data_IF_497016261177
#
_entry.id   IF_497016261177
#
_cell.length_a   1.000
_cell.length_b   1.000
_cell.length_c   1.000
_cell.angle_alpha   90.00
_cell.angle_beta   90.00
_cell.angle_gamma   90.00
#
_symmetry.space_group_name_H-M   'P 1'
#
loop_
_entity.id
_entity.type
_entity.pdbx_description
1 polymer ?
#
# COMPACT_ATOMS: atom_id res chain seq x y z
N UNK A 1 17.79 -8.41 -2.89
CA UNK A 1 17.95 -8.25 -4.69
C UNK A 1 16.94 -9.82 -5.20
N UNK A 2 17.01 -10.79 -4.16
CA UNK A 2 16.68 -11.95 -4.44
C UNK A 2 15.08 -12.03 -3.61
N UNK A 3 14.55 -11.66 -2.48
CA UNK A 3 13.34 -11.37 -2.32
C UNK A 3 12.50 -10.10 -2.87
N UNK A 4 12.76 -9.18 -3.86
CA UNK A 4 12.47 -8.31 -4.75
C UNK A 4 11.66 -8.88 -6.24
N UNK A 5 12.68 -9.58 -6.41
CA UNK A 5 12.81 -10.93 -7.69
C UNK A 5 10.94 -11.76 -7.19
N UNK A 6 11.09 -12.06 -6.19
CA UNK A 6 9.96 -13.20 -6.02
C UNK A 6 8.35 -12.31 -6.13
N UNK A 7 8.82 -11.24 -5.47
CA UNK A 7 7.50 -10.32 -5.38
C UNK A 7 7.17 -9.74 -6.71
N UNK A 8 8.23 -9.28 -7.44
CA UNK A 8 8.13 -8.93 -9.09
C UNK A 8 7.12 -10.08 -10.17
N UNK A 9 8.38 -10.89 -9.82
CA UNK A 9 7.11 -12.24 -10.57
C UNK A 9 5.92 -12.48 -10.13
N UNK A 10 5.65 -12.90 -8.56
CA UNK A 10 4.16 -13.23 -8.51
C UNK A 10 3.69 -11.55 -8.95
N UNK A 11 3.65 -10.67 -9.22
CA UNK A 11 2.87 -9.66 -9.06
C UNK A 11 2.39 -9.69 -11.05
N UNK A 12 3.58 -10.01 -11.62
CA UNK A 12 3.10 -10.47 -13.30
C UNK A 12 2.48 -11.61 -13.45
N UNK A 13 2.45 -12.66 -12.36
CA UNK A 13 1.39 -14.00 -12.38
C UNK A 13 0.03 -13.40 -12.03
N UNK A 14 0.25 -13.05 -11.22
CA UNK A 14 -1.37 -12.19 -11.00
C UNK A 14 -1.88 -11.23 -11.51
N UNK A 15 -1.24 -10.28 -12.37
CA UNK A 15 -1.70 -9.67 -13.33
C UNK A 15 -1.87 -10.41 -14.85
N UNK A 16 -1.45 -11.63 -15.12
CA UNK A 16 -1.57 -12.97 -15.90
C UNK A 16 -2.85 -13.58 -16.11
N UNK A 17 -2.98 -13.86 -14.51
CA UNK A 17 -5.00 -13.87 -14.40
C UNK A 17 -5.59 -13.68 -14.30
N UNK A 18 -5.42 -11.66 -14.82
CA UNK A 18 -6.50 -10.66 -14.39
C UNK A 18 -7.12 -11.20 -16.36
N UNK A 19 -8.12 -10.96 -16.87
CA UNK A 19 -8.84 -10.82 -18.02
C UNK A 19 -8.78 -9.96 -18.91
N UNK A 20 -8.30 -8.68 -18.70
CA UNK A 20 -8.51 -8.05 -19.33
C UNK A 20 -6.46 -7.89 -19.66
N UNK A 21 -5.64 -8.50 -19.08
CA UNK A 21 -3.89 -8.16 -19.57
C UNK A 21 -4.48 -9.48 -20.88
N UNK A 22 -3.64 -9.55 -21.99
CA UNK A 22 -3.20 -9.90 -23.28
C UNK A 22 -1.94 -10.54 -23.36
N UNK A 23 -1.66 -11.07 -24.33
CA UNK A 23 0.25 -11.28 -24.55
C UNK A 23 1.17 -10.45 -24.66
N UNK A 24 0.77 -9.51 -25.28
CA UNK A 24 1.51 -8.32 -25.51
C UNK A 24 1.65 -7.33 -24.79
N UNK A 25 0.83 -7.28 -23.90
CA UNK A 25 0.48 -6.88 -22.42
C UNK A 25 1.61 -7.73 -21.67
N UNK A 26 1.51 -8.70 -21.40
CA UNK A 26 2.48 -9.49 -20.70
C UNK A 26 3.93 -9.64 -20.95
N UNK A 27 4.10 -9.42 -22.12
CA UNK A 27 5.01 -9.50 -22.60
C UNK A 27 5.82 -7.96 -22.69
N UNK A 28 5.01 -6.90 -22.37
CA UNK A 28 5.38 -5.61 -21.82
C UNK A 28 5.92 -5.92 -20.44
N UNK A 29 5.29 -6.54 -19.80
CA UNK A 29 5.35 -6.76 -17.75
C UNK A 29 6.98 -7.73 -17.64
N UNK A 30 7.18 -8.52 -18.95
CA UNK A 30 8.34 -9.17 -18.43
C UNK A 30 9.51 -8.36 -18.98
N UNK A 31 9.83 -7.11 -19.45
CA UNK A 31 10.62 -6.32 -19.83
C UNK A 31 10.87 -5.25 -18.76
N UNK A 32 9.97 -5.39 -18.05
CA UNK A 32 10.12 -3.91 -16.71
C UNK A 32 11.31 -4.08 -15.83
N UNK A 33 12.14 -3.13 -15.74
CA UNK A 33 13.26 -3.54 -14.82
C UNK A 33 12.58 -2.34 -13.46
N UNK A 34 12.68 -2.81 -12.39
CA UNK A 34 12.48 -2.72 -11.33
C UNK A 34 13.54 -2.22 -10.51
N UNK A 35 14.13 -1.35 -9.63
CA UNK A 35 14.93 -0.24 -8.83
C UNK A 35 14.30 -0.08 -7.75
N UNK A 36 15.74 -0.12 -6.74
CA UNK A 36 15.42 0.69 -5.39
C UNK A 36 15.65 1.94 -5.71
N UNK A 37 15.15 3.38 -5.19
CA UNK A 37 15.58 4.76 -5.35
C UNK A 37 14.86 5.20 -3.63
N UNK A 38 15.50 6.36 -3.99
CA UNK A 38 15.34 7.61 -2.38
C UNK A 38 14.51 8.00 -3.34
N UNK A 39 12.78 7.49 -3.10
CA UNK A 39 11.72 8.62 -3.65
C UNK A 39 11.36 9.82 -2.58
N UNK A 40 11.00 10.88 -3.12
CA UNK A 40 10.53 11.95 -2.26
C UNK A 40 8.68 12.02 -1.62
N UNK A 41 8.94 12.60 -0.44
CA UNK A 41 7.62 12.20 0.44
C UNK A 41 7.31 11.43 1.05
N UNK A 42 6.21 11.05 -0.03
CA UNK A 42 4.87 10.17 0.44
C UNK A 42 5.04 8.89 -0.27
N UNK A 43 6.12 9.39 -1.63
CA UNK A 43 5.83 8.42 -2.92
C UNK A 43 6.27 6.49 -2.69
N UNK A 44 5.59 6.04 -2.60
CA UNK A 44 5.74 4.33 -2.45
C UNK A 44 6.81 3.68 -4.01
N UNK A 45 6.29 3.94 -4.82
CA UNK A 45 6.63 3.48 -6.20
C UNK A 45 6.28 4.46 -7.21
N UNK A 46 6.68 4.52 -8.35
CA UNK A 46 6.66 5.44 -9.49
C UNK A 46 7.07 4.48 -10.65
N UNK A 47 6.14 4.33 -11.47
CA UNK A 47 6.45 4.11 -13.09
C UNK A 47 6.73 4.70 -14.08
N UNK A 48 7.85 4.28 -15.34
CA UNK A 48 8.46 5.29 -16.02
C UNK A 48 8.92 4.56 -17.36
N UNK A 49 7.65 4.44 -18.17
CA UNK A 49 7.92 3.42 -19.60
C UNK A 49 8.10 2.40 -18.67
N UNK A 50 8.95 1.27 -19.55
CA UNK A 50 9.70 -0.08 -18.24
C UNK A 50 10.48 -0.32 -17.53
N UNK A 51 10.11 1.35 -16.53
CA UNK A 51 10.91 1.22 -15.48
C UNK A 51 10.46 1.47 -14.32
N UNK A 52 10.27 0.81 -13.45
CA UNK A 52 9.12 1.04 -11.79
C UNK A 52 10.50 1.36 -10.79
N UNK A 53 10.61 2.46 -10.42
CA UNK A 53 11.24 3.02 -8.82
C UNK A 53 10.38 2.43 -8.11
N UNK A 54 11.16 2.15 -6.88
CA UNK A 54 10.20 1.75 -5.30
C UNK A 54 11.23 2.64 -4.50
N UNK A 55 10.41 2.98 -3.61
CA UNK A 55 10.84 3.81 -2.46
C UNK A 55 11.75 3.29 -1.60
N UNK A 56 13.06 3.55 -0.95
CA UNK A 56 14.02 2.36 -0.47
C UNK A 56 13.24 2.32 0.71
N UNK A 57 12.59 2.80 1.39
CA UNK A 57 11.90 2.65 3.12
C UNK A 57 10.69 2.69 3.10
N UNK A 58 10.14 2.82 2.21
CA UNK A 58 8.29 2.98 2.01
C UNK A 58 8.05 4.24 3.17
N UNK A 59 8.31 5.26 2.50
CA UNK A 59 8.55 6.76 3.06
C UNK A 59 8.29 6.83 4.32
N UNK A 60 9.28 5.80 4.99
CA UNK A 60 9.88 5.59 6.51
C UNK A 60 8.89 4.28 6.92
N UNK A 61 7.80 3.45 6.49
CA UNK A 61 7.08 2.88 7.26
C UNK A 61 7.49 1.45 7.23
N UNK A 62 8.78 1.39 6.36
CA UNK A 62 9.09 0.06 6.51
C UNK A 62 8.58 -1.01 5.25
N UNK A 63 8.59 -1.93 4.52
CA UNK A 63 8.77 -2.78 3.68
C UNK A 63 8.28 -4.06 4.50
N UNK A 64 6.32 -4.52 4.33
CA UNK A 64 6.34 -5.86 4.41
C UNK A 64 7.11 -6.56 2.63
N UNK A 65 8.05 -7.43 2.74
CA UNK A 65 8.54 -8.41 1.58
C UNK A 65 7.85 -9.34 1.77
N UNK A 66 6.53 -10.45 1.23
CA UNK A 66 6.54 -11.22 1.30
C UNK A 66 7.22 -12.65 0.77
N UNK A 67 7.81 -13.36 1.52
CA UNK A 67 8.47 -14.42 0.71
C UNK A 67 7.48 -16.09 0.15
N UNK A 68 6.12 -15.77 0.38
CA UNK A 68 5.20 -16.56 0.13
C UNK A 68 3.95 -16.03 -0.85
N UNK A 69 4.76 -15.07 -1.46
CA UNK A 69 3.40 -13.76 -1.86
C UNK A 69 2.01 -14.55 -2.86
N UNK A 70 2.02 -15.68 -3.23
CA UNK A 70 1.26 -16.25 -3.78
C UNK A 70 0.03 -16.78 -3.06
N UNK A 71 0.03 -16.61 -1.06
CA UNK A 71 -0.71 -16.84 -0.57
C UNK A 71 -1.13 -15.21 0.14
N UNK A 72 -2.69 -15.47 0.76
CA UNK A 72 -2.44 -13.84 1.35
C UNK A 72 -2.56 -13.97 2.88
N UNK A 73 -1.86 -14.69 3.39
CA UNK A 73 -2.03 -15.10 4.63
C UNK A 73 -2.00 -14.28 5.81
N UNK A 74 -1.10 -13.27 5.60
CA UNK A 74 -0.66 -11.90 6.60
C UNK A 74 -1.64 -11.27 6.55
N UNK A 75 -2.50 -11.19 5.59
CA UNK A 75 -3.76 -10.27 5.51
C UNK A 75 -5.09 -11.13 6.08
N UNK A 76 -5.18 -11.60 6.87
CA UNK A 76 -6.35 -12.27 6.85
C UNK A 76 -7.78 -11.68 7.55
N UNK A 77 -7.48 -10.05 7.84
CA UNK A 77 -8.95 -9.87 7.40
C UNK A 77 -9.30 -9.11 5.88
N UNK A 78 -10.64 -10.00 5.86
CA UNK A 78 -10.98 -9.39 4.48
C UNK A 78 -11.96 -8.04 4.11
N UNK A 79 -11.30 -6.67 3.65
CA UNK A 79 -12.40 -5.52 4.46
C UNK A 79 -13.12 -5.41 3.10
N UNK A 80 -12.78 -5.84 1.54
CA UNK A 80 -13.67 -6.12 0.67
C UNK A 80 -13.11 -7.38 -0.22
N UNK A 81 -13.94 -7.60 -1.19
CA UNK A 81 -13.12 -8.54 -2.23
C UNK A 81 -11.63 -8.19 -2.97
N UNK A 82 -11.51 -6.91 -2.70
CA UNK A 82 -10.34 -6.54 -3.67
C UNK A 82 -9.48 -5.90 -2.18
N UNK A 83 -9.54 -6.06 -1.11
CA UNK A 83 -8.77 -5.04 -0.41
C UNK A 83 -9.00 -6.04 0.98
N UNK A 84 -7.65 -6.39 1.78
CA UNK A 84 -7.19 -7.34 2.84
C UNK A 84 -6.44 -6.36 4.01
N UNK A 85 -6.48 -6.76 5.20
CA UNK A 85 -5.54 -5.89 6.22
C UNK A 85 -4.84 -7.21 6.66
N UNK A 86 -3.41 -6.88 7.24
CA UNK A 86 -3.49 -7.46 8.72
C UNK A 86 -3.88 -7.32 10.12
N UNK A 87 -3.84 -8.11 11.00
CA UNK A 87 -3.92 -8.26 12.07
C UNK A 87 -2.78 -7.73 12.55
N UNK A 88 -2.73 -7.45 13.85
CA UNK A 88 -1.67 -7.13 15.08
C UNK A 88 -0.63 -8.07 15.34
N UNK A 89 -0.77 -9.34 15.11
CA UNK A 89 -0.20 -10.34 15.34
C UNK A 89 0.84 -10.80 13.99
N UNK A 90 0.35 -10.27 12.41
CA UNK A 90 0.93 -10.38 11.61
C UNK A 90 2.65 -9.76 11.40
N UNK A 91 3.16 -10.52 10.29
CA UNK A 91 4.63 -9.47 10.14
C UNK A 91 4.29 -8.39 9.56
N UNK A 92 3.12 -8.07 8.60
CA UNK A 92 2.83 -7.60 7.65
C UNK A 92 1.95 -5.95 8.80
N UNK A 93 1.67 -6.35 9.96
CA UNK A 93 1.24 -4.79 10.25
C UNK A 93 1.96 -3.72 10.71
N UNK A 94 1.72 -2.89 10.31
CA UNK A 94 2.05 -1.11 10.06
C UNK A 94 3.32 -1.30 9.15
N UNK A 95 3.31 -2.03 8.41
CA UNK A 95 4.15 -1.82 7.09
C UNK A 95 3.18 -1.97 5.65
N UNK A 96 4.10 -1.05 4.96
CA UNK A 96 3.76 -1.33 3.51
C UNK A 96 3.92 -2.07 3.29
N UNK A 97 3.03 -3.31 1.88
CA UNK A 97 3.05 -4.35 1.26
C UNK A 97 3.57 -4.17 -0.37
N UNK A 98 4.47 -4.20 -0.01
CA UNK A 98 5.56 -4.65 -1.55
C UNK A 98 4.92 -4.60 -2.76
N UNK A 99 4.08 -6.21 -2.83
CA UNK A 99 3.31 -6.49 -3.59
C UNK A 99 2.33 -6.09 -4.00
N UNK A 100 1.52 -5.15 -3.14
CA UNK A 100 0.47 -3.91 -3.48
C UNK A 100 1.48 -3.20 -4.35
N UNK A 101 2.80 -2.31 -4.08
CA UNK A 101 2.89 -1.59 -4.48
C UNK A 101 3.44 -1.73 -6.02
N UNK A 102 4.19 -3.10 -5.67
CA UNK A 102 4.79 -3.75 -7.54
C UNK A 102 3.40 -3.71 -8.30
N UNK A 103 2.41 -4.01 -8.03
CA UNK A 103 1.35 -4.60 -8.69
C UNK A 103 0.70 -3.19 -9.25
N UNK A 104 0.60 -2.08 -8.54
CA UNK A 104 -0.15 -0.89 -8.63
C UNK A 104 1.14 -0.30 -10.22
N UNK A 105 2.52 -0.33 -9.29
CA UNK A 105 3.22 -0.03 -10.96
C UNK A 105 2.86 -0.46 -12.19
N UNK A 106 3.01 -1.77 -12.27
CA UNK A 106 2.84 -2.46 -13.49
C UNK A 106 1.45 -2.18 -13.92
N UNK A 107 0.38 -1.80 -13.22
CA UNK A 107 -0.97 -1.36 -13.83
C UNK A 107 -0.46 0.04 -14.63
N UNK A 108 0.36 0.82 -14.34
CA UNK A 108 0.52 1.78 -14.90
C UNK A 108 1.28 1.49 -16.68
N UNK A 109 2.34 0.49 -16.40
CA UNK A 109 2.58 0.18 -17.42
C UNK A 109 1.93 -0.86 -18.20
N UNK A 110 1.02 -1.35 -17.76
CA UNK A 110 -0.13 -1.61 -18.49
C UNK A 110 -1.06 -0.69 -19.17
N UNK A 111 -1.29 0.31 -18.74
CA UNK A 111 -1.90 1.92 -19.45
C UNK A 111 -3.30 1.96 -18.19
N UNK A 112 -3.47 1.67 -16.78
CA UNK A 112 -4.09 2.17 -16.12
C UNK A 112 -4.03 3.14 -15.75
N UNK A 113 -4.78 4.17 -15.26
CA UNK A 113 -4.61 5.17 -14.83
C UNK A 113 -4.65 4.94 -13.29
N UNK A 114 -4.56 6.60 -12.74
CA UNK A 114 -5.24 6.58 -10.83
C UNK A 114 -6.43 6.19 -10.56
N UNK A 115 -6.74 5.85 -9.72
CA UNK A 115 -8.53 5.94 -8.99
C UNK A 115 -8.69 6.43 -8.26
N UNK A 116 -9.71 7.24 -8.17
CA UNK A 116 -9.73 7.84 -6.12
C UNK A 116 -9.10 7.36 -5.43
N UNK A 117 -8.64 8.12 -4.29
CA UNK A 117 -7.50 7.34 -3.54
C UNK A 117 -8.53 6.85 -1.90
N UNK A 118 -9.76 6.93 -2.24
CA UNK A 118 -10.48 6.31 -1.63
C UNK A 118 -11.22 5.05 -2.14
N UNK A 119 -11.22 4.31 -3.22
CA UNK A 119 -12.12 3.37 -3.96
C UNK A 119 -11.79 1.95 -3.52
N UNK A 120 -10.32 2.00 -2.91
CA UNK A 120 -10.04 0.63 -2.24
C UNK A 120 -10.00 -0.07 -3.43
N UNK A 121 -9.10 -0.22 -4.62
CA UNK A 121 -8.85 -0.78 -5.73
C UNK A 121 -7.10 -0.78 -5.75
N UNK A 122 -6.70 -1.55 -6.47
CA UNK A 122 -5.49 -1.72 -6.59
C UNK A 122 -4.79 -0.25 -7.15
N UNK A 123 -6.07 0.09 -7.90
CA UNK A 123 -5.48 1.33 -8.68
C UNK A 123 -5.60 2.57 -8.27
N UNK A 124 -5.80 2.64 -6.72
CA UNK A 124 -6.47 3.99 -6.18
C UNK A 124 -4.95 4.70 -5.86
N UNK A 125 -4.71 5.64 -5.99
CA UNK A 125 -3.24 6.34 -6.13
C UNK A 125 -3.12 6.66 -4.44
N UNK A 126 -3.41 6.05 -3.49
CA UNK A 126 -2.92 5.40 -2.26
C UNK A 126 -2.96 4.04 -1.52
N UNK A 127 -2.16 3.96 -0.81
CA UNK A 127 -2.13 2.79 -0.19
C UNK A 127 -1.86 2.62 1.77
N UNK A 128 -2.89 2.53 2.67
CA UNK A 128 -2.46 2.20 3.95
C UNK A 128 -1.40 1.29 4.23
N UNK A 129 -1.25 1.36 5.61
CA UNK A 129 -0.26 0.74 5.51
C UNK A 129 -1.34 -0.69 6.18
N UNK A 130 -0.29 -2.28 6.73
CA UNK A 130 -1.07 -3.31 6.98
C UNK A 130 -2.18 -3.64 5.98
N UNK A 131 -2.46 -2.85 4.50
CA UNK A 131 -2.75 -3.37 3.73
C UNK A 131 -2.71 -3.73 2.27
N UNK A 132 -3.38 -5.10 1.98
CA UNK A 132 -2.71 -5.57 0.45
C UNK A 132 -4.21 -5.57 -0.47
N UNK A 133 -3.48 -5.03 -1.92
CA UNK A 133 -4.95 -4.68 -2.77
C UNK A 133 -4.46 -5.66 -3.58
N UNK A 134 -5.77 -6.56 -4.26
CA UNK A 134 -5.94 -7.28 -5.26
C UNK A 134 -6.57 -6.70 -6.40
N UNK A 135 -5.80 -7.51 -7.46
CA UNK A 135 -6.69 -6.93 -9.00
C UNK A 135 -7.99 -7.56 -8.79
N UNK A 136 -8.80 -6.62 -9.89
CA UNK A 136 -10.19 -6.93 -9.94
C UNK A 136 -9.85 -7.62 -11.16
N UNK A 137 -10.40 -9.11 -11.38
CA UNK A 137 -10.42 -9.96 -12.57
C UNK A 137 -11.72 -9.31 -13.48
N UNK A 138 -12.33 -8.75 -13.43
CA UNK A 138 -13.29 -7.90 -13.97
C UNK A 138 -12.70 -7.06 -14.27
N UNK A 139 -13.67 -6.55 -15.92
CA UNK A 139 -13.14 -5.85 -17.04
C UNK A 139 -13.55 -4.50 -16.23
N UNK A 140 -14.42 -3.79 -15.90
CA UNK A 140 -15.02 -2.69 -15.46
C UNK A 140 -14.70 -1.71 -14.20
N UNK A 141 -13.53 -2.01 -13.30
CA UNK A 141 -12.86 -1.41 -12.62
C UNK A 141 -11.78 -0.68 -12.97
N UNK A 142 -11.08 -0.72 -13.93
CA UNK A 142 -9.92 0.51 -14.48
C UNK A 142 -10.16 0.73 -15.87
N UNK A 143 -10.69 2.01 -16.30
CA UNK A 143 -11.03 2.35 -17.64
C UNK A 143 -9.20 2.30 -18.12
N UNK A 144 -9.01 1.59 -19.25
CA UNK A 144 -8.04 1.23 -20.19
C UNK A 144 -7.88 2.36 -20.89
N UNK A 145 -6.84 3.57 -20.53
CA UNK A 145 -6.81 4.05 -21.76
C UNK A 145 -5.90 3.75 -22.29
N UNK A 146 -6.70 3.42 -23.52
CA UNK A 146 -5.90 3.29 -25.00
C UNK A 146 -5.07 3.96 -25.84
N UNK A 147 -3.66 3.58 -24.89
CA UNK A 147 -2.39 4.55 -25.41
C UNK A 147 -2.09 3.89 -27.01
N UNK A 148 -3.08 4.59 -28.45
CA UNK A 148 -2.48 4.42 -29.62
C UNK A 148 -1.50 5.68 -29.63
N UNK A 149 -0.10 5.18 -29.51
CA UNK A 149 1.09 5.55 -30.30
C UNK A 149 1.91 6.73 -29.29
N UNK A 150 1.46 7.64 -28.37
CA UNK A 150 1.93 8.36 -27.39
C UNK A 150 2.95 7.61 -26.09
N UNK A 151 4.09 8.19 -26.39
CA UNK A 151 5.14 7.91 -25.06
C UNK A 151 4.56 8.51 -23.93
N UNK A 152 4.12 7.62 -22.98
CA UNK A 152 3.55 9.00 -22.00
C UNK A 152 4.51 9.29 -20.87
N UNK A 153 4.51 10.82 -21.27
CA UNK A 153 5.45 11.88 -20.84
C UNK A 153 5.04 11.97 -19.00
N UNK A 154 3.51 11.44 -18.56
CA UNK A 154 3.16 11.19 -17.69
C UNK A 154 4.36 10.50 -16.23
N UNK A 155 4.25 11.27 -15.30
CA UNK A 155 4.79 10.06 -13.80
C UNK A 155 3.88 10.12 -13.33
N UNK A 156 3.45 8.56 -13.34
CA UNK A 156 2.41 8.15 -12.24
C UNK A 156 3.17 7.51 -10.67
N UNK A 157 2.05 7.53 -9.54
CA UNK A 157 3.12 7.27 -8.60
C UNK A 157 1.91 7.24 -7.68
N UNK A 158 1.95 6.27 -6.89
CA UNK A 158 1.44 5.48 -5.70
C UNK A 158 2.22 6.31 -4.64
N UNK A 159 1.19 6.88 -3.76
CA UNK A 159 1.14 7.93 -2.47
C UNK A 159 1.14 7.06 -1.27
N UNK A 160 1.64 7.18 -0.39
CA UNK A 160 0.55 6.58 1.33
C UNK A 160 -0.29 7.63 1.38
N UNK A 161 -1.24 7.35 1.41
CA UNK A 161 -2.57 7.87 2.21
C UNK A 161 -2.60 8.08 3.33
N UNK A 162 -1.62 9.05 4.07
CA UNK A 162 -2.43 9.60 5.16
C UNK A 162 -3.83 10.50 5.07
N UNK A 163 -4.72 9.48 5.62
CA UNK A 163 -6.00 10.15 5.78
C UNK A 163 -5.88 10.55 7.79
N UNK A 164 -6.14 11.60 7.20
CA UNK A 164 -5.93 12.31 9.21
C UNK A 164 -7.43 11.93 9.66
N UNK A 165 -8.05 10.57 9.72
CA UNK A 165 -9.38 10.14 10.08
C UNK A 165 -9.64 8.55 10.30
N UNK A 166 -8.58 8.00 9.86
CA UNK A 166 -8.02 6.36 10.01
C UNK A 166 -7.41 6.21 11.53
N UNK A 167 -7.21 6.91 12.11
CA UNK A 167 -6.86 6.59 13.07
C UNK A 167 -7.94 6.42 14.70
N UNK A 168 -9.17 6.94 14.29
CA UNK A 168 -10.38 6.49 15.32
C UNK A 168 -10.92 5.21 15.69
N UNK A 169 -11.03 4.90 14.22
CA UNK A 169 -11.40 3.46 14.28
C UNK A 169 -10.45 1.95 14.48
N UNK A 170 -9.50 2.40 14.25
CA UNK A 170 -8.08 1.49 14.95
C UNK A 170 -8.05 1.44 16.61
N UNK A 171 -7.88 2.66 16.63
CA UNK A 171 -7.93 2.70 18.55
C UNK A 171 -8.66 1.94 18.79
N UNK A 172 -10.26 2.20 18.35
CA UNK A 172 -11.76 1.35 18.66
C UNK A 172 -11.48 0.08 18.17
N UNK A 173 -10.81 -0.54 17.24
CA UNK A 173 -10.86 -2.03 16.94
C UNK A 173 -9.40 -2.50 17.93
N UNK A 174 -8.26 -2.16 18.07
CA UNK A 174 -6.97 -2.09 19.26
C UNK A 174 -7.56 -2.43 20.60
N UNK A 175 -8.86 -1.46 21.48
CA UNK A 175 -9.73 -1.66 22.47
C UNK A 175 -10.21 -2.45 22.71
N UNK A 176 -10.91 -3.26 21.46
CA UNK A 176 -11.69 -4.46 21.76
C UNK A 176 -11.02 -5.32 21.76
N UNK A 177 -9.30 -5.51 21.23
CA UNK A 177 -9.18 -6.86 21.23
C UNK A 177 -8.24 -6.79 22.59
N UNK A 178 -8.58 -5.86 23.31
CA UNK A 178 -7.54 -6.25 24.95
C UNK A 178 -5.89 -5.56 24.82
N UNK A 179 -6.14 -5.67 23.66
CA UNK A 179 -4.36 -5.41 23.45
C UNK A 179 -3.51 -3.79 24.38
N UNK A 180 -2.41 -4.76 25.04
CA UNK A 180 -1.37 -3.68 25.43
C UNK A 180 -0.94 -2.77 24.31
N UNK A 181 -0.74 -1.21 24.51
CA UNK A 181 0.11 -0.31 23.15
C UNK A 181 1.53 -0.66 23.32
N UNK A 182 1.74 -1.54 22.87
CA UNK A 182 2.56 -1.81 22.39
C UNK A 182 3.41 -1.31 21.04
N UNK A 183 3.67 -0.42 20.75
CA UNK A 183 3.61 0.38 19.35
C UNK A 183 5.51 -0.53 18.99
N UNK A 184 5.57 -1.36 18.23
CA UNK A 184 6.42 -2.14 17.54
C UNK A 184 7.37 -1.43 17.07
N UNK A 185 6.89 -0.03 16.71
CA UNK A 185 7.65 0.84 15.59
C UNK A 185 8.64 2.08 16.34
N UNK A 186 8.59 1.86 17.80
CA UNK A 186 9.45 3.30 18.42
C UNK A 186 10.70 2.81 18.70
N UNK A 187 12.02 2.77 18.29
CA UNK A 187 13.20 2.32 18.67
C UNK A 187 13.95 2.73 19.79
N UNK A 188 13.21 3.56 20.49
CA UNK A 188 13.40 4.06 22.21
C UNK A 188 12.76 3.54 23.01
N UNK A 189 11.56 2.62 22.49
CA UNK A 189 10.68 1.73 23.95
C UNK A 189 9.75 3.07 24.46
N UNK A 190 9.69 4.63 24.07
CA UNK A 190 9.12 4.90 25.12
C UNK A 190 7.92 5.98 24.26
N UNK A 191 7.11 5.82 24.44
CA UNK A 191 5.42 6.21 24.19
C UNK A 191 5.41 7.67 25.05
N UNK A 192 5.55 8.57 24.16
CA UNK A 192 4.94 9.82 25.12
C UNK A 192 3.86 10.11 24.53
N UNK A 193 2.84 9.56 25.59
CA UNK A 193 1.03 10.06 25.05
C UNK A 193 0.97 11.34 25.44
N UNK A 194 1.10 12.49 25.21
CA UNK A 194 0.55 13.74 25.12
C UNK A 194 -0.85 13.70 25.16
N UNK A 195 -1.74 13.97 26.41
CA UNK A 195 -3.05 13.78 27.10
C UNK A 195 -3.24 15.48 26.82
N UNK A 196 -4.35 16.20 26.07
CA UNK A 196 -4.45 17.32 26.21
C UNK A 196 -5.19 17.75 27.43
N UNK A 197 -5.04 18.15 28.28
CA UNK A 197 -4.81 18.62 29.09
C UNK A 197 -6.51 19.46 29.32
N UNK A 198 -7.09 18.65 29.98
CA UNK A 198 -8.57 20.01 30.62
C UNK A 198 -8.29 20.71 31.52
N UNK A 199 -8.18 22.01 30.93
CA UNK A 199 -8.37 23.59 31.83
C UNK A 199 -9.65 23.29 31.99
N UNK A 200 -9.75 23.44 33.51
CA UNK A 200 -11.48 23.55 33.70
C UNK A 200 -11.27 23.44 35.29
N UNK A 201 -10.59 23.77 36.09
CA UNK A 201 -11.15 23.99 37.50
C UNK A 201 -10.51 25.00 38.54
N UNK A 202 -11.32 26.15 38.49
CA UNK A 202 -11.27 27.55 39.63
C UNK A 202 -11.09 27.12 40.74
N UNK A 203 -9.67 27.13 41.54
CA UNK A 203 -9.81 27.52 43.09
C UNK A 203 -10.64 28.57 43.55
N UNK A 204 -12.14 28.12 44.60
CA UNK A 204 -12.39 28.99 45.07
C UNK A 204 -11.46 28.79 46.49
N UNK A 205 -10.80 29.73 47.10
CA UNK A 205 -10.49 29.86 48.83
C UNK A 205 -11.61 30.45 49.15
N UNK A 206 -12.29 29.26 49.97
CA UNK A 206 -12.75 29.65 51.77
C UNK A 206 -12.10 29.78 52.56
N UNK A 207 -12.49 31.05 53.46
CA UNK A 207 -11.73 31.36 54.99
C UNK A 207 -11.93 30.50 55.82
#
# INVERSE_FOLDING_TARGET
>A
EQELGVVVAEAIDRWAGAKTVDEAALSRLERVKVQIADLQGLTLGQARQEVILIDVNAAGHGWYIDTTPAEDLEFGLKLSELERMSTSTSPAFGRMDLLTVVMHELGHVLGFEDLDPNAGSLMSGTLDASTRRLNDSTPDSAKLVHMDGVPGTGVASLLWGAKDNKASWLEDFLVDLGGKNDNPFDPTGKIKISIPGNNGGSKKKLH
#
